data_IF_511598550422
#
_entry.id   IF_511598550422
#
_cell.length_a   1.000
_cell.length_b   1.000
_cell.length_c   1.000
_cell.angle_alpha   90.00
_cell.angle_beta   90.00
_cell.angle_gamma   90.00
#
_symmetry.space_group_name_H-M   'P 1'
#
loop_
_entity.id
_entity.type
_entity.pdbx_description
1 polymer ?
#
# COMPACT_ATOMS: atom_id res chain seq x y z
N UNK A 1 -15.64 -30.08 23.09
CA UNK A 1 -14.38 -29.28 24.05
C UNK A 1 -13.24 -28.97 23.16
N UNK A 2 -12.59 -29.32 22.19
CA UNK A 2 -11.58 -28.78 21.70
C UNK A 2 -11.64 -27.81 20.61
N UNK A 3 -13.18 -27.94 19.82
CA UNK A 3 -13.05 -27.17 18.96
C UNK A 3 -13.63 -25.33 19.30
N UNK A 4 -14.06 -25.12 20.51
CA UNK A 4 -13.65 -23.53 20.97
C UNK A 4 -12.50 -23.17 21.60
N UNK A 5 -12.03 -24.03 21.56
CA UNK A 5 -10.29 -23.21 22.04
C UNK A 5 -9.48 -23.08 20.59
N UNK A 6 -9.57 -23.56 19.68
CA UNK A 6 -9.21 -23.74 18.44
C UNK A 6 -9.73 -22.25 17.45
N UNK A 7 -11.20 -22.17 17.44
CA UNK A 7 -11.57 -20.91 17.40
C UNK A 7 -10.74 -19.37 18.01
N UNK A 8 -10.80 -19.81 19.31
CA UNK A 8 -9.91 -18.45 20.13
C UNK A 8 -8.62 -18.48 19.56
N UNK A 9 -8.13 -19.33 20.07
CA UNK A 9 -6.34 -19.17 18.62
C UNK A 9 -6.30 -18.78 17.69
N UNK A 10 -7.46 -19.59 16.66
CA UNK A 10 -7.26 -18.62 14.90
C UNK A 10 -7.53 -16.78 15.39
N UNK A 11 -8.80 -16.74 16.39
CA UNK A 11 -9.05 -15.62 16.32
C UNK A 11 -7.99 -14.86 16.81
N UNK A 12 -7.21 -14.83 17.75
CA UNK A 12 -6.08 -14.29 18.96
C UNK A 12 -4.77 -13.99 17.30
N UNK A 13 -4.72 -15.58 16.70
CA UNK A 13 -3.76 -15.41 15.63
C UNK A 13 -3.87 -14.29 14.45
N UNK A 14 -4.95 -14.22 13.93
CA UNK A 14 -5.45 -13.28 13.32
C UNK A 14 -5.31 -11.73 13.41
N UNK A 15 -5.61 -11.34 14.77
CA UNK A 15 -5.71 -10.27 15.83
C UNK A 15 -3.94 -9.61 15.86
N UNK A 16 -3.34 -10.76 15.87
CA UNK A 16 -1.78 -10.26 15.84
C UNK A 16 -1.60 -10.19 14.84
N UNK A 17 -1.41 -11.14 13.97
CA UNK A 17 -1.33 -10.87 12.51
C UNK A 17 -1.47 -9.55 11.99
N UNK A 18 -3.09 -8.88 12.37
CA UNK A 18 -3.12 -7.59 11.48
C UNK A 18 -2.44 -6.61 12.50
N UNK A 19 -2.25 -6.82 13.92
CA UNK A 19 -1.29 -5.93 14.52
C UNK A 19 -0.17 -5.95 14.00
N UNK A 20 0.89 -6.97 14.04
CA UNK A 20 2.08 -7.05 12.96
C UNK A 20 2.21 -6.25 11.80
N UNK A 21 1.15 -6.71 10.64
CA UNK A 21 1.14 -5.86 9.67
C UNK A 21 0.61 -4.88 9.66
N UNK A 22 -0.39 -4.10 10.80
CA UNK A 22 -0.97 -2.58 10.68
C UNK A 22 0.08 -1.70 11.82
N UNK A 23 1.22 -2.30 12.59
CA UNK A 23 2.11 -1.94 13.44
C UNK A 23 2.90 -2.08 13.82
N UNK A 24 3.74 -3.37 13.36
CA UNK A 24 4.64 -3.64 13.53
C UNK A 24 5.80 -3.19 12.85
N UNK A 25 5.79 -2.27 12.53
CA UNK A 25 7.29 -1.47 12.09
C UNK A 25 7.73 -0.34 12.72
N UNK A 26 6.46 0.13 13.97
CA UNK A 26 6.76 1.49 14.79
C UNK A 26 7.08 0.87 16.12
N UNK A 27 6.35 -0.46 16.42
CA UNK A 27 6.33 -1.63 18.04
C UNK A 27 7.88 -2.09 18.27
N UNK A 28 8.12 -2.91 16.74
CA UNK A 28 9.09 -3.97 17.13
C UNK A 28 10.11 -3.23 16.54
N UNK A 29 11.67 -3.98 16.96
CA UNK A 29 12.77 -3.76 16.47
C UNK A 29 12.91 -4.39 15.40
N UNK A 30 14.11 -3.94 15.29
CA UNK A 30 14.72 -4.48 13.91
C UNK A 30 15.70 -5.89 14.08
N UNK A 31 15.47 -7.00 13.26
CA UNK A 31 14.82 -6.91 11.80
C UNK A 31 13.53 -6.83 11.39
N UNK A 32 12.38 -7.42 12.87
CA UNK A 32 11.10 -7.54 12.71
C UNK A 32 10.27 -6.24 12.40
N UNK A 33 10.71 -5.44 12.37
CA UNK A 33 10.48 -4.06 11.41
C UNK A 33 10.36 -4.82 10.09
N UNK A 34 11.56 -4.27 9.45
CA UNK A 34 11.64 -4.76 8.19
C UNK A 34 10.97 -5.69 7.47
N UNK A 35 10.79 -7.00 8.49
CA UNK A 35 9.56 -7.71 7.89
C UNK A 35 8.29 -7.42 7.90
N UNK A 36 7.53 -6.74 8.21
CA UNK A 36 6.48 -6.11 8.10
C UNK A 36 6.16 -5.29 7.58
N UNK A 37 7.54 -4.45 7.44
CA UNK A 37 7.35 -3.63 6.13
C UNK A 37 7.80 -4.21 4.62
N UNK A 38 8.08 -5.07 4.78
CA UNK A 38 7.90 -6.04 3.27
C UNK A 38 7.07 -6.70 3.38
N UNK A 39 6.08 -7.32 3.96
CA UNK A 39 5.00 -7.88 4.07
C UNK A 39 3.75 -6.81 3.55
N UNK A 40 3.93 -5.46 3.92
CA UNK A 40 2.54 -4.22 3.65
C UNK A 40 3.03 -4.35 2.08
N UNK A 41 4.63 -3.94 1.88
CA UNK A 41 4.79 -3.93 0.04
C UNK A 41 4.74 -5.24 -0.61
N UNK A 42 4.64 -6.25 -0.25
CA UNK A 42 4.07 -7.46 -1.07
C UNK A 42 2.83 -7.21 -1.31
N UNK A 43 1.80 -7.39 -0.10
CA UNK A 43 1.01 -6.92 0.46
C UNK A 43 0.03 -6.24 -1.18
N UNK A 44 0.48 -4.65 -1.05
CA UNK A 44 0.14 -3.34 -2.14
C UNK A 44 0.56 -3.76 -3.09
N UNK A 45 1.75 -4.94 -3.55
CA UNK A 45 2.34 -5.34 -5.13
C UNK A 45 1.04 -6.06 -5.45
N UNK A 46 1.04 -7.14 -4.86
CA UNK A 46 -0.39 -8.15 -4.99
C UNK A 46 -1.72 -7.73 -5.11
N UNK A 47 -2.29 -6.48 -4.53
CA UNK A 47 -3.52 -5.68 -4.56
C UNK A 47 -3.44 -4.93 -5.92
N UNK A 48 -2.26 -4.13 -6.34
CA UNK A 48 -2.46 -3.32 -7.28
C UNK A 48 -2.13 -4.58 -8.68
N UNK A 49 -1.83 -5.58 -8.95
CA UNK A 49 -2.09 -6.70 -9.67
C UNK A 49 -2.89 -7.28 -10.11
N UNK A 50 -3.88 -7.37 -8.59
CA UNK A 50 -5.37 -8.09 -8.59
C UNK A 50 -6.40 -6.53 -9.14
N UNK A 51 -6.11 -5.53 -8.79
CA UNK A 51 -6.87 -4.07 -9.74
C UNK A 51 -5.88 -3.38 -10.10
N UNK A 52 -6.06 -3.29 -11.28
CA UNK A 52 -5.47 -2.21 -12.08
C UNK A 52 -5.47 -0.79 -12.20
N UNK A 53 -4.52 -0.18 -11.74
CA UNK A 53 -4.50 1.26 -11.43
C UNK A 53 -5.31 2.01 -12.05
N UNK A 54 -6.59 2.27 -11.80
CA UNK A 54 -7.56 3.52 -12.28
C UNK A 54 -6.47 4.40 -12.80
N UNK A 55 -5.96 4.57 -14.46
CA UNK A 55 -5.53 5.65 -15.04
C UNK A 55 -6.57 7.12 -14.86
N UNK A 56 -6.28 8.41 -14.14
CA UNK A 56 -6.95 9.43 -14.04
C UNK A 56 -7.25 9.69 -15.52
N UNK A 57 -8.43 9.83 -16.10
CA UNK A 57 -9.26 10.17 -17.35
C UNK A 57 -8.91 11.70 -17.60
N UNK A 58 -8.62 12.22 -17.06
CA UNK A 58 -8.15 13.52 -17.08
C UNK A 58 -7.01 13.75 -17.13
N UNK A 59 -5.69 14.39 -17.78
CA UNK A 59 -4.39 14.72 -18.09
C UNK A 59 -4.49 16.11 -16.53
N UNK A 60 -3.90 15.93 -15.47
CA UNK A 60 -4.16 16.81 -14.33
C UNK A 60 -3.33 17.97 -15.05
N UNK A 61 -2.17 17.85 -16.15
CA UNK A 61 -1.52 19.13 -16.11
C UNK A 61 -1.53 19.76 -17.56
N UNK A 62 -2.50 18.81 -18.13
CA UNK A 62 -2.61 19.42 -19.59
C UNK A 62 -2.79 20.89 -20.01
N UNK A 63 -3.43 21.45 -18.83
CA UNK A 63 -3.25 23.46 -19.18
C UNK A 63 -1.88 24.07 -18.88
N UNK A 64 -1.06 23.18 -17.63
CA UNK A 64 0.24 23.55 -17.73
C UNK A 64 1.22 23.23 -18.77
N UNK A 65 1.11 22.01 -19.35
CA UNK A 65 1.70 22.02 -20.53
C UNK A 65 1.54 22.58 -21.63
N UNK A 66 0.33 23.12 -22.04
CA UNK A 66 -0.30 23.85 -22.84
C UNK A 66 0.29 25.05 -23.05
N UNK A 67 0.59 25.97 -21.57
CA UNK A 67 1.06 27.48 -21.17
C UNK A 67 2.58 27.21 -21.46
N UNK A 68 2.94 26.32 -21.01
CA UNK A 68 4.64 25.99 -21.35
C UNK A 68 4.97 26.14 -22.78
N UNK A 69 3.88 25.60 -23.85
CA UNK A 69 4.08 25.38 -25.03
C UNK A 69 4.09 26.58 -25.85
N UNK A 70 2.59 27.07 -25.21
CA UNK A 70 2.84 28.56 -26.06
C UNK A 70 3.93 29.81 -25.08
N UNK A 71 4.04 29.80 -24.18
CA UNK A 71 5.33 30.53 -23.58
C UNK A 71 6.65 30.21 -24.42
N UNK A 72 6.95 29.09 -24.67
CA UNK A 72 8.17 28.52 -25.35
C UNK A 72 8.20 28.30 -26.55
N UNK A 73 7.12 28.25 -27.43
CA UNK A 73 6.93 28.22 -28.81
C UNK A 73 6.95 29.45 -29.41
N UNK A 74 6.46 30.28 -28.61
CA UNK A 74 6.47 31.72 -29.29
C UNK A 74 7.59 32.57 -28.91
N UNK A 75 8.69 31.97 -28.41
CA UNK A 75 9.75 32.83 -28.36
C UNK A 75 11.04 32.24 -29.30
N UNK A 76 10.80 31.71 -30.27
CA UNK A 76 11.80 31.11 -31.34
C UNK A 76 11.19 31.47 -33.01
#
# INVERSE_FOLDING_TARGET
MLKGWLKSFLTLGVLLFLGFVLFGDRILPQPMSQASVNTRTSMNAALKGLFPERKPRLKPYERTEDAIQRETGERR
#
